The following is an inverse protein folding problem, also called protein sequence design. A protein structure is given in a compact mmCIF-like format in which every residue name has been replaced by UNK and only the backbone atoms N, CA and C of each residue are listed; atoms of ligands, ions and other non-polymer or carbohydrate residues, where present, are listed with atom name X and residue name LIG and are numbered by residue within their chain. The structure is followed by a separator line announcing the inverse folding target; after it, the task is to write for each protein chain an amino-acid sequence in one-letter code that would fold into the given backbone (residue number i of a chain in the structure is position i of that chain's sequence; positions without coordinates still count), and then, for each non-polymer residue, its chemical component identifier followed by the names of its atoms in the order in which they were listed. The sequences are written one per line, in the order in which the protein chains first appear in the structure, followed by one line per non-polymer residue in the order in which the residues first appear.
data_IF_964422350745
#
_entry.id   IF_964422350745
#
_cell.length_a   1.000
_cell.length_b   1.000
_cell.length_c   1.000
_cell.angle_alpha   90.00
_cell.angle_beta   90.00
_cell.angle_gamma   90.00
#
_symmetry.space_group_name_H-M   'P 1'
#
loop_
_entity.id
_entity.type
_entity.pdbx_description
1 polymer ?
#
# COMPACT_ATOMS: atom_id res chain seq x y z
N UNK A 1 -13.82 -14.66 14.68
CA UNK A 1 -12.23 -14.04 14.39
C UNK A 1 -12.30 -13.84 13.21
N UNK A 2 -13.01 -14.08 12.43
CA UNK A 2 -12.81 -13.19 11.05
C UNK A 2 -13.26 -11.57 11.16
N UNK A 3 -13.63 -11.29 12.10
CA UNK A 3 -13.97 -10.03 11.70
C UNK A 3 -12.76 -8.73 12.56
N UNK A 4 -12.28 -9.64 13.21
CA UNK A 4 -11.04 -8.69 14.01
C UNK A 4 -10.07 -8.71 13.32
N UNK A 5 -9.40 -9.90 12.51
CA UNK A 5 -8.47 -9.77 10.62
C UNK A 5 -8.52 -8.93 10.10
N UNK A 6 -10.10 -8.24 9.89
CA UNK A 6 -10.49 -7.35 8.51
C UNK A 6 -10.34 -6.18 9.20
N UNK A 7 -10.73 -6.22 10.33
CA UNK A 7 -10.74 -4.75 10.91
C UNK A 7 -9.35 -4.35 11.26
N UNK A 8 -8.43 -5.02 11.33
CA UNK A 8 -7.10 -5.30 11.57
C UNK A 8 -6.62 -4.62 9.99
N UNK A 9 -6.75 -5.30 9.52
CA UNK A 9 -6.27 -5.10 7.79
C UNK A 9 -6.87 -3.72 7.05
N UNK A 10 -8.31 -3.40 7.38
CA UNK A 10 -8.81 -2.09 7.01
C UNK A 10 -7.80 -0.77 7.46
N UNK A 11 -6.98 -1.25 9.07
CA UNK A 11 -6.55 0.06 9.61
C UNK A 11 -5.02 0.09 9.03
N UNK A 12 -4.36 -1.05 8.66
CA UNK A 12 -3.31 -0.75 8.06
C UNK A 12 -3.45 -0.63 6.43
N UNK A 13 -4.37 -0.65 5.39
CA UNK A 13 -4.70 -0.04 4.49
C UNK A 13 -4.96 1.64 4.50
N UNK A 14 -5.40 1.62 5.71
CA UNK A 14 -5.79 3.31 5.78
C UNK A 14 -4.04 4.10 6.05
N UNK A 15 -3.69 3.39 6.61
CA UNK A 15 -1.88 3.64 7.34
C UNK A 15 -1.09 3.54 5.88
N UNK A 16 -1.33 2.94 5.17
CA UNK A 16 -0.44 3.03 3.78
C UNK A 16 -1.07 3.97 3.22
N UNK A 17 -2.66 4.10 2.94
CA UNK A 17 -3.05 5.25 1.93
C UNK A 17 -2.54 6.43 2.86
N UNK A 18 -2.66 6.72 3.41
CA UNK A 18 -1.92 8.33 4.79
C UNK A 18 -0.60 8.45 4.15
N UNK A 19 0.75 7.32 3.99
CA UNK A 19 1.86 7.97 4.13
C UNK A 19 1.97 7.96 2.56
N UNK A 20 1.43 7.03 1.39
CA UNK A 20 1.65 7.34 0.23
C UNK A 20 1.34 8.89 -0.15
N UNK A 21 0.16 9.10 0.54
CA UNK A 21 -0.18 10.45 0.17
C UNK A 21 1.10 11.83 0.71
N UNK A 22 1.26 11.57 2.23
CA UNK A 22 2.40 12.40 2.80
C UNK A 22 3.40 12.18 1.77
N UNK A 23 4.01 11.16 0.99
CA UNK A 23 5.09 11.16 0.46
C UNK A 23 4.94 11.36 -0.82
N UNK A 24 4.13 11.36 -1.51
CA UNK A 24 3.93 11.57 -3.29
C UNK A 24 2.48 12.40 -3.37
N UNK A 25 2.02 12.40 -2.44
CA UNK A 25 0.66 13.26 -2.59
C UNK A 25 -0.43 13.08 -3.52
N UNK A 26 -1.51 12.89 -3.61
CA UNK A 26 -2.52 12.56 -4.03
C UNK A 26 -2.73 11.85 -5.25
N UNK A 27 -1.95 13.11 -6.48
CA UNK A 27 -1.88 12.45 -7.61
C UNK A 27 -0.88 10.96 -8.19
N UNK A 28 -0.14 11.24 -7.33
CA UNK A 28 0.80 10.68 -7.57
C UNK A 28 0.57 8.80 -6.75
N UNK A 29 0.26 8.96 -5.95
CA UNK A 29 -0.30 8.04 -4.82
C UNK A 29 -1.22 7.13 -5.91
N UNK A 30 -2.58 8.08 -6.31
CA UNK A 30 -3.66 7.59 -7.37
C UNK A 30 -2.87 6.66 -8.88
N UNK A 31 -1.55 7.38 -8.96
CA UNK A 31 -1.05 6.75 -10.09
C UNK A 31 -0.17 5.05 -9.95
N UNK A 32 0.18 4.97 -8.63
CA UNK A 32 0.68 3.88 -7.36
C UNK A 32 -0.30 2.66 -7.41
N UNK A 33 -1.49 3.24 -7.23
CA UNK A 33 -2.94 2.22 -7.21
C UNK A 33 -3.14 1.93 -8.26
N UNK A 34 -3.50 2.43 -9.12
CA UNK A 34 -3.48 2.20 -10.39
C UNK A 34 -2.76 1.05 -11.55
N UNK A 35 -2.04 1.40 -10.92
CA UNK A 35 -0.80 0.12 -11.71
C UNK A 35 -0.66 -1.13 -10.80
N UNK A 36 -0.90 -0.96 -9.41
CA UNK A 36 -1.09 -2.03 -8.74
C UNK A 36 -2.66 -2.99 -8.66
N UNK A 37 -3.40 -2.27 -8.72
CA UNK A 37 -4.57 -2.84 -9.24
C UNK A 37 -4.39 -3.03 -10.83
N UNK A 38 -4.05 -2.88 -11.46
CA UNK A 38 -3.33 -3.16 -13.07
C UNK A 38 -3.09 -4.64 -13.21
N UNK A 39 -2.09 -4.48 -12.55
CA UNK A 39 -1.01 -5.72 -12.60
C UNK A 39 -1.19 -6.62 -11.64
N UNK A 40 -1.63 -6.34 -10.10
CA UNK A 40 -2.21 -6.85 -9.46
C UNK A 40 -3.06 -7.32 -8.92
N UNK A 41 -4.10 -6.89 -9.20
CA UNK A 41 -5.87 -6.82 -8.79
C UNK A 41 -5.74 -6.33 -7.23
N UNK A 42 -5.13 -5.68 -6.90
CA UNK A 42 -4.90 -4.86 -5.43
C UNK A 42 -5.46 -3.86 -5.17
N UNK A 43 -6.62 -3.39 -4.79
CA UNK A 43 -7.18 -2.26 -4.61
C UNK A 43 -6.76 -1.51 -3.51
N UNK A 44 -7.12 -0.18 -2.99
CA UNK A 44 -6.24 0.62 -2.26
C UNK A 44 -6.77 -0.25 -0.94
N UNK A 45 -8.15 -0.77 -0.24
CA UNK A 45 -8.84 -1.05 0.69
C UNK A 45 -8.41 -2.84 0.74
N UNK A 46 -7.95 -3.27 0.14
CA UNK A 46 -6.98 -4.60 0.28
C UNK A 46 -5.59 -4.44 0.75
N UNK A 47 -5.10 -3.36 0.30
CA UNK A 47 -3.02 -3.44 0.55
C UNK A 47 -3.13 -4.01 2.03
N UNK A 48 -3.77 -3.78 3.33
CA UNK A 48 -3.53 -4.49 4.22
C UNK A 48 -3.64 -5.78 4.47
N UNK A 49 -4.65 -6.21 3.69
CA UNK A 49 -4.64 -7.39 3.62
C UNK A 49 -3.86 -8.73 2.64
N UNK A 50 -3.75 -7.83 1.62
CA UNK A 50 -2.73 -8.54 1.00
C UNK A 50 -0.99 -8.21 0.74
N UNK A 51 -0.84 -7.43 2.14
CA UNK A 51 0.29 -6.79 2.45
C UNK A 51 1.54 -7.11 1.27
N UNK A 52 1.85 -8.32 1.54
CA UNK A 52 3.20 -9.28 0.52
C UNK A 52 3.12 -9.02 -0.52
N UNK A 53 2.29 -9.09 -1.49
CA UNK A 53 1.56 -8.79 -2.93
C UNK A 53 1.59 -7.04 -3.12
N UNK A 54 1.26 -6.58 -2.20
CA UNK A 54 1.63 -4.92 -2.52
C UNK A 54 2.87 -4.51 -2.09
N UNK A 55 3.56 -5.03 -1.65
CA UNK A 55 5.43 -4.56 -1.36
C UNK A 55 5.91 -5.20 -2.48
N UNK A 56 5.28 -6.33 -3.24
CA UNK A 56 5.99 -6.90 -4.27
C UNK A 56 5.23 -5.74 -5.51
N UNK A 57 4.69 -5.53 -5.71
CA UNK A 57 4.04 -4.38 -6.62
C UNK A 57 4.63 -3.20 -6.48
N UNK A 58 4.86 -2.44 -4.89
CA UNK A 58 5.69 -1.07 -4.91
C UNK A 58 6.93 -1.13 -5.38
N UNK A 59 8.16 -2.49 -4.94
CA UNK A 59 9.05 -2.66 -5.54
C UNK A 59 9.36 -2.60 -6.87
N UNK A 60 8.29 -3.08 -7.27
CA UNK A 60 8.56 -3.53 -9.30
C UNK A 60 8.07 -2.15 -9.59
N UNK A 61 7.36 -1.16 -9.02
CA UNK A 61 6.84 0.19 -9.41
C UNK A 61 8.25 1.20 -9.48
N UNK A 62 8.43 1.57 -7.96
CA UNK A 62 9.23 2.52 -7.41
C UNK A 62 10.86 2.39 -7.45
N UNK A 63 11.20 0.62 -8.25
CA UNK A 63 12.53 0.16 -7.80
C UNK A 63 13.00 0.57 -7.04
N UNK A 64 14.34 1.13 -6.42
CA UNK A 64 14.83 1.66 -5.37
C UNK A 64 14.48 2.23 -4.11
N UNK A 65 13.41 3.41 -4.86
CA UNK A 65 12.48 4.02 -4.45
C UNK A 65 11.48 3.25 -3.63
N UNK A 66 10.90 1.97 -3.50
CA UNK A 66 10.74 1.54 -2.54
C UNK A 66 10.87 1.36 -1.11
N UNK A 67 12.46 1.09 -1.23
CA UNK A 67 12.58 1.07 0.24
C UNK A 67 12.56 2.45 1.08
N UNK A 68 12.48 3.59 1.08
CA UNK A 68 12.40 4.55 2.21
C UNK A 68 10.51 4.34 2.00
N UNK A 69 9.48 4.06 0.86
CA UNK A 69 8.55 4.08 1.53
C UNK A 69 7.81 2.83 2.65
N UNK A 70 8.86 1.72 2.13
CA UNK A 70 8.47 0.59 3.16
C UNK A 70 8.85 0.28 4.55
N UNK A 71 10.00 1.20 4.51
CA UNK A 71 11.15 1.82 6.10
C UNK A 71 9.76 2.69 6.89
N UNK A 72 9.22 3.52 6.18
CA UNK A 72 8.32 4.79 6.42
C UNK A 72 6.66 3.95 7.18
N UNK A 73 6.19 2.95 6.77
CA UNK A 73 5.25 1.90 6.70
C UNK A 73 5.44 1.06 7.88
N UNK A 74 6.83 0.63 8.13
CA UNK A 74 7.19 -0.11 9.42
C UNK A 74 7.60 0.80 10.74
N UNK A 75 7.50 1.93 10.58
CA UNK A 75 7.82 2.82 11.47
C UNK A 75 6.15 3.41 12.15
N UNK A 76 5.31 3.28 11.24
CA UNK A 76 4.11 3.47 11.94
C UNK A 76 3.07 2.32 12.54
#
# INVERSE_FOLDING_TARGET
MATLTQQHSKNISKIIDNILNQIFGEKATRIIYTYLEDKYSIKKEETGEKIELFLQGLREFLKSGAFPVERKILEE
#
